data_IF_029902913936
#
_entry.id   IF_029902913936
#
_cell.length_a   1.000
_cell.length_b   1.000
_cell.length_c   1.000
_cell.angle_alpha   90.00
_cell.angle_beta   90.00
_cell.angle_gamma   90.00
#
_symmetry.space_group_name_H-M   'P 1'
#
loop_
_entity.id
_entity.type
_entity.pdbx_description
1 polymer ?
#
# COMPACT_ATOMS: atom_id res chain seq x y z
N UNK A 1 33.77 6.08 -1.92
CA UNK A 1 32.10 5.92 -1.05
C UNK A 1 31.16 5.52 -1.77
N UNK A 2 31.03 4.37 -2.32
CA UNK A 2 29.77 3.97 -3.13
C UNK A 2 28.08 3.89 -2.41
N UNK A 3 27.57 4.97 -2.61
CA UNK A 3 26.46 5.52 -2.29
C UNK A 3 25.46 3.92 -2.51
N UNK A 4 25.13 3.22 -1.49
CA UNK A 4 24.31 2.06 -2.45
C UNK A 4 23.12 2.51 -2.24
N UNK A 5 22.55 2.81 -3.72
CA UNK A 5 21.30 2.95 -4.36
C UNK A 5 20.31 2.05 -3.25
N UNK A 6 19.73 2.26 -2.58
CA UNK A 6 18.36 1.50 -2.17
C UNK A 6 17.79 1.52 -3.45
N UNK A 7 17.20 0.04 -3.82
CA UNK A 7 16.25 -0.57 -4.49
C UNK A 7 15.49 -0.10 -3.66
N UNK A 8 14.60 1.05 -3.77
CA UNK A 8 13.41 1.03 -3.10
C UNK A 8 12.28 0.50 -4.19
N UNK A 9 11.38 -0.50 -3.58
CA UNK A 9 10.07 -1.18 -4.17
C UNK A 9 9.08 -0.17 -4.05
N UNK A 10 8.72 0.46 -5.11
CA UNK A 10 7.40 1.55 -5.50
C UNK A 10 6.39 0.54 -5.72
N UNK A 11 5.44 0.98 -4.72
CA UNK A 11 4.21 0.05 -4.81
C UNK A 11 3.33 1.19 -5.35
N UNK A 12 2.31 0.93 -6.15
CA UNK A 12 1.42 2.17 -6.94
C UNK A 12 0.08 1.19 -6.30
N UNK A 13 -0.73 2.21 -5.52
CA UNK A 13 -1.99 2.47 -4.89
C UNK A 13 -2.99 2.86 -5.78
N UNK A 14 -4.21 2.71 -6.03
CA UNK A 14 -5.01 3.57 -6.71
C UNK A 14 -6.34 3.33 -5.97
N UNK A 15 -6.61 4.65 -6.05
CA UNK A 15 -8.16 4.75 -5.26
C UNK A 15 -9.43 4.67 -6.31
N UNK A 16 -9.90 3.94 -6.46
CA UNK A 16 -11.11 3.56 -7.73
C UNK A 16 -12.34 3.30 -7.37
N UNK A 17 -13.21 3.37 -8.24
CA UNK A 17 -14.65 3.10 -7.86
C UNK A 17 -15.12 2.02 -9.27
N UNK A 18 -15.19 0.19 -8.61
CA UNK A 18 -16.04 -0.24 -9.55
C UNK A 18 -17.22 -0.68 -9.01
N UNK A 19 -18.15 -0.90 -10.05
CA UNK A 19 -19.15 -1.26 -9.86
C UNK A 19 -20.16 -0.53 -8.40
N UNK A 20 -19.71 1.27 -8.64
CA UNK A 20 -20.26 1.57 -7.33
C UNK A 20 -20.08 1.67 -5.80
N UNK A 21 -18.59 0.02 -6.00
CA UNK A 21 -17.81 0.31 -4.67
C UNK A 21 -16.45 0.60 -4.77
N UNK A 22 -15.84 1.05 -3.65
CA UNK A 22 -14.83 1.81 -3.51
C UNK A 22 -13.75 0.85 -3.01
N UNK A 23 -12.22 1.47 -3.75
CA UNK A 23 -11.21 0.00 -3.84
C UNK A 23 -10.00 1.37 -3.33
N UNK A 24 -8.94 0.35 -2.55
CA UNK A 24 -8.09 0.76 -2.88
C UNK A 24 -7.02 -0.43 -3.82
N UNK A 25 -6.26 -0.67 -4.49
CA UNK A 25 -6.19 -1.57 -5.11
C UNK A 25 -4.24 -1.28 -5.20
N UNK A 26 -3.42 -2.70 -4.83
CA UNK A 26 -2.07 -2.14 -4.51
C UNK A 26 -1.57 -3.03 -5.87
N UNK A 27 -0.79 -2.64 -6.94
CA UNK A 27 0.32 -2.75 -7.68
C UNK A 27 1.34 -3.49 -6.96
N UNK A 28 1.69 -5.12 -6.96
CA UNK A 28 2.55 -5.81 -6.34
C UNK A 28 3.68 -5.96 -8.08
N UNK A 29 4.82 -5.99 -7.95
CA UNK A 29 5.20 -6.42 -9.31
C UNK A 29 4.38 -7.88 -10.10
N UNK A 30 3.97 -8.76 -9.14
CA UNK A 30 3.07 -9.97 -9.21
C UNK A 30 2.10 -10.27 -9.05
N UNK A 31 1.25 -8.91 -8.53
CA UNK A 31 -0.22 -9.68 -7.65
C UNK A 31 -0.87 -8.04 -7.96
N UNK A 32 -1.60 -8.45 -7.63
CA UNK A 32 -2.84 -7.14 -7.77
C UNK A 32 -3.47 -7.62 -6.37
N UNK A 33 -3.88 -6.57 -5.43
CA UNK A 33 -4.47 -7.30 -4.44
C UNK A 33 -5.67 -5.65 -4.46
N UNK A 34 -6.70 -6.20 -4.43
CA UNK A 34 -7.70 -5.25 -4.52
C UNK A 34 -8.42 -5.20 -2.92
N UNK A 35 -8.52 -4.17 -2.16
CA UNK A 35 -9.44 -4.41 -1.02
C UNK A 35 -10.42 -3.18 -0.90
N UNK A 36 -11.66 -3.86 -1.02
CA UNK A 36 -12.95 -3.29 -1.25
C UNK A 36 -13.05 -2.90 0.19
N UNK A 37 -13.35 -1.21 0.31
CA UNK A 37 -13.79 -0.26 1.42
C UNK A 37 -15.62 0.01 1.58
N UNK A 38 -16.11 -1.00 1.08
CA UNK A 38 -17.34 -0.88 1.64
C UNK A 38 -17.81 -2.37 2.30
N UNK A 39 -17.07 -3.06 2.30
CA UNK A 39 -17.39 -4.80 2.93
C UNK A 39 -16.64 -5.31 3.66
N UNK A 40 -16.77 -5.85 4.81
CA UNK A 40 -16.19 -6.11 6.32
C UNK A 40 -15.22 -7.11 5.81
N UNK A 41 -14.63 -7.86 4.38
CA UNK A 41 -14.10 -8.97 3.68
C UNK A 41 -13.06 -7.97 3.53
N UNK A 42 -12.70 -6.73 3.78
CA UNK A 42 -11.40 -5.81 3.41
C UNK A 42 -10.55 -6.22 4.48
N UNK A 43 -11.03 -7.10 5.89
CA UNK A 43 -9.74 -7.04 6.59
C UNK A 43 -9.11 -8.20 6.18
N UNK A 44 -9.37 -9.12 5.76
CA UNK A 44 -8.65 -10.28 5.00
C UNK A 44 -8.19 -10.17 3.79
N UNK A 45 -8.44 -8.93 3.37
CA UNK A 45 -7.38 -8.00 1.50
C UNK A 45 -6.49 -7.35 2.36
N UNK A 46 -6.21 -6.94 3.43
CA UNK A 46 -5.16 -5.68 4.49
C UNK A 46 -4.17 -6.96 4.52
N UNK A 47 -5.21 -7.80 5.05
CA UNK A 47 -4.42 -8.97 5.53
C UNK A 47 -3.08 -9.52 4.78
N UNK A 48 -3.45 -10.06 3.09
CA UNK A 48 -2.79 -10.20 2.42
C UNK A 48 -1.90 -9.05 1.38
N UNK A 49 -2.69 -7.91 1.89
CA UNK A 49 -0.98 -6.87 1.33
C UNK A 49 -0.08 -6.69 2.36
N UNK A 50 -0.42 -6.82 3.52
CA UNK A 50 0.34 -6.70 4.81
C UNK A 50 1.83 -7.94 4.33
N UNK A 51 0.65 -9.03 4.08
CA UNK A 51 1.78 -10.67 4.08
C UNK A 51 2.95 -10.58 3.05
N UNK A 52 2.34 -9.51 1.77
CA UNK A 52 3.07 -9.54 0.86
C UNK A 52 4.12 -8.43 1.28
N UNK A 53 3.97 -7.19 1.54
CA UNK A 53 5.05 -6.28 1.87
C UNK A 53 5.84 -6.95 2.83
N UNK A 54 5.64 -7.69 3.95
CA UNK A 54 6.58 -8.36 4.73
C UNK A 54 7.62 -8.89 4.11
N UNK A 55 7.07 -9.27 2.95
CA UNK A 55 7.88 -10.57 2.25
C UNK A 55 8.79 -9.78 1.16
N UNK A 56 8.66 -8.54 0.64
CA UNK A 56 9.35 -7.68 0.18
C UNK A 56 10.44 -6.91 0.94
N UNK A 57 10.02 -6.56 2.29
CA UNK A 57 10.65 -5.98 3.35
C UNK A 57 11.56 -6.76 3.36
N UNK A 58 12.04 -8.26 3.33
CA UNK A 58 13.22 -9.07 3.47
C UNK A 58 14.22 -9.01 2.42
N UNK A 59 13.80 -7.98 1.32
CA UNK A 59 15.01 -7.96 0.48
C UNK A 59 15.36 -6.42 0.36
N UNK A 60 13.86 -5.30 0.18
CA UNK A 60 14.30 -4.12 -0.03
C UNK A 60 13.71 -3.30 0.24
N UNK A 61 13.97 -2.09 0.85
CA UNK A 61 12.58 -1.23 1.14
C UNK A 61 11.29 -0.62 0.27
N UNK A 62 10.27 -0.85 1.12
CA UNK A 62 8.61 -0.65 0.47
C UNK A 62 8.26 0.81 0.36
N UNK A 63 7.83 1.25 -0.72
CA UNK A 63 7.41 2.82 -0.56
C UNK A 63 5.77 2.45 -1.53
N UNK A 64 4.58 3.20 -0.62
CA UNK A 64 3.46 2.37 -1.19
C UNK A 64 3.53 4.37 -1.60
N UNK A 65 2.75 4.55 -3.00
CA UNK A 65 2.12 5.65 -3.80
C UNK A 65 0.96 5.83 -3.74
N UNK A 66 0.13 6.47 -3.44
CA UNK A 66 -1.13 6.93 -3.50
C UNK A 66 -1.69 8.08 -4.49
N UNK A 67 -2.33 7.05 -5.60
CA UNK A 67 -2.50 7.56 -6.75
C UNK A 67 -4.30 7.42 -6.46
N UNK A 68 -4.87 8.69 -6.97
CA UNK A 68 -6.77 8.87 -7.09
C UNK A 68 -6.87 8.85 -8.16
N UNK A 69 -7.64 7.98 -8.81
CA UNK A 69 -8.58 7.49 -10.05
C UNK A 69 -8.88 8.61 -10.95
N UNK A 70 -8.73 8.99 -11.71
CA UNK A 70 -9.35 10.08 -12.76
C UNK A 70 -10.92 10.20 -12.41
N UNK A 71 -11.47 11.07 -12.20
CA UNK A 71 -12.57 11.47 -12.01
C UNK A 71 -13.71 10.56 -11.02
N UNK A 72 -13.06 9.91 -10.03
CA UNK A 72 -13.34 9.69 -8.48
C UNK A 72 -13.86 11.23 -8.01
N UNK A 73 -15.16 10.62 -7.11
CA UNK A 73 -15.81 11.91 -6.57
C UNK A 73 -15.76 11.95 -4.79
N UNK A 74 -15.25 11.30 -4.88
CA UNK A 74 -15.99 11.06 -3.16
C UNK A 74 -14.44 11.50 -2.31
N UNK A 75 -14.83 12.66 -1.64
CA UNK A 75 -13.52 13.46 -1.42
C UNK A 75 -13.27 13.30 -0.08
N UNK A 76 -13.87 12.89 0.95
CA UNK A 76 -13.56 12.23 2.09
C UNK A 76 -13.11 11.20 2.10
N UNK A 77 -12.87 9.73 1.08
CA UNK A 77 -12.17 9.03 0.67
C UNK A 77 -11.08 9.36 0.39
N UNK A 78 -10.83 10.28 -0.43
CA UNK A 78 -9.42 10.62 -0.82
C UNK A 78 -8.41 10.72 0.81
N UNK A 79 -9.21 11.76 1.05
CA UNK A 79 -8.30 12.55 2.51
C UNK A 79 -7.92 11.47 3.35
N UNK A 80 -8.76 10.36 3.99
CA UNK A 80 -8.73 9.32 4.75
C UNK A 80 -7.62 8.46 3.90
N UNK A 81 -7.51 8.20 2.94
CA UNK A 81 -7.09 6.91 1.87
C UNK A 81 -5.63 7.53 2.20
N UNK A 82 -5.37 9.10 1.60
CA UNK A 82 -4.01 9.60 1.88
C UNK A 82 -3.31 9.27 3.07
N UNK A 83 -3.98 10.11 4.15
CA UNK A 83 -3.75 9.78 5.51
C UNK A 83 -3.39 8.10 5.81
N UNK A 84 -4.19 7.08 5.60
CA UNK A 84 -3.95 6.01 5.87
C UNK A 84 -2.06 5.19 4.82
N UNK A 85 -2.29 5.63 3.71
CA UNK A 85 -1.31 5.35 3.93
C UNK A 85 0.27 6.17 3.58
N UNK A 86 0.36 7.33 4.00
CA UNK A 86 0.98 8.07 4.68
C UNK A 86 1.57 6.95 6.08
N UNK A 87 0.55 7.50 7.23
CA UNK A 87 0.37 6.35 8.22
C UNK A 87 1.04 4.75 7.80
N UNK A 88 0.37 3.92 6.95
CA UNK A 88 0.97 2.73 7.02
C UNK A 88 2.26 2.56 6.20
N UNK A 89 3.29 3.69 4.87
CA UNK A 89 4.22 4.09 4.53
C UNK A 89 5.24 4.11 6.01
N UNK A 90 4.97 4.71 7.59
CA UNK A 90 5.81 4.93 8.46
C UNK A 90 5.70 3.79 9.49
N UNK A 91 4.71 2.57 9.30
CA UNK A 91 4.54 1.60 9.74
C UNK A 91 5.36 0.54 8.95
N UNK A 92 5.32 0.35 8.28
CA UNK A 92 6.39 -0.08 7.07
C UNK A 92 8.18 -0.14 7.17
N UNK A 93 8.36 1.27 7.52
CA UNK A 93 9.32 1.80 7.66
C UNK A 93 9.96 1.14 9.26
N UNK A 94 9.03 1.46 10.01
CA UNK A 94 9.54 0.99 11.46
C UNK A 94 9.83 -0.84 11.94
N UNK A 95 8.49 -1.21 10.92
CA UNK A 95 8.72 -2.42 10.76
C UNK A 95 9.95 -3.36 9.93
N UNK A 96 10.56 -2.33 8.89
CA UNK A 96 11.89 -2.64 7.93
C UNK A 96 13.05 -2.52 9.38
N UNK A 97 13.03 -1.50 9.77
CA UNK A 97 13.59 -1.22 11.11
C UNK A 97 14.35 -2.39 12.75
N UNK A 98 13.20 -3.10 12.70
CA UNK A 98 12.96 -3.52 13.66
C UNK A 98 13.45 -5.21 13.11
N UNK A 99 12.94 -5.42 11.52
CA UNK A 99 13.58 -6.65 11.18
C UNK A 99 15.12 -6.66 10.72
N UNK A 100 16.01 -5.52 10.96
CA UNK A 100 17.02 -5.00 10.73
C UNK A 100 17.85 -5.41 11.91
N UNK A 101 16.74 -5.35 12.88
CA UNK A 101 17.72 -5.61 14.41
C UNK A 101 17.80 -7.39 14.94
N UNK A 102 16.89 -8.07 13.96
CA UNK A 102 16.97 -9.60 14.52
C UNK A 102 18.19 -10.50 13.78
#
# INVERSE_FOLDING_TARGET
MKEKKSMNQEVRVTLCEKEQEDYLCFEFEQDLVEVNLNKVNGQQDLKNVFSIILRLLEKEDVLLNLEIEEGYKKGLYKEVCAEYIADLNNEIAQVKQEMMKL
#
